data_IF_538148757204
#
_entry.id   IF_538148757204
#
_cell.length_a   1.000
_cell.length_b   1.000
_cell.length_c   1.000
_cell.angle_alpha   90.00
_cell.angle_beta   90.00
_cell.angle_gamma   90.00
#
_symmetry.space_group_name_H-M   'P 1'
#
loop_
_entity.id
_entity.type
_entity.pdbx_description
1 polymer ?
#
# COMPACT_ATOMS: atom_id res chain seq x y z
N UNK A 1 -1.88 52.57 25.10
CA UNK A 1 -1.28 51.62 24.30
C UNK A 1 -1.99 50.11 24.62
N UNK A 2 -2.79 50.12 23.41
CA UNK A 2 -3.48 48.45 23.25
C UNK A 2 -2.68 47.72 22.56
N UNK A 3 -2.51 46.77 23.17
CA UNK A 3 -1.62 45.73 22.93
C UNK A 3 -2.37 44.78 21.75
N UNK A 4 -2.37 44.61 20.78
CA UNK A 4 -2.81 44.08 19.18
C UNK A 4 -3.35 42.72 19.28
N UNK A 5 -4.49 42.58 18.84
CA UNK A 5 -4.95 41.10 18.54
C UNK A 5 -4.26 40.41 18.27
N UNK A 6 -4.46 39.02 19.21
CA UNK A 6 -3.79 37.91 18.41
C UNK A 6 -4.96 37.56 17.40
N UNK A 7 -4.89 37.89 16.33
CA UNK A 7 -5.86 36.62 15.77
C UNK A 7 -5.09 35.45 15.38
N UNK A 8 -5.93 34.34 16.50
CA UNK A 8 -5.55 32.70 16.35
C UNK A 8 -5.85 32.34 15.38
N UNK A 9 -4.92 31.30 14.83
CA UNK A 9 -5.34 30.68 13.76
C UNK A 9 -6.37 30.14 13.93
N UNK A 10 -6.81 30.09 12.39
CA UNK A 10 -8.46 29.55 12.31
C UNK A 10 -8.26 28.19 12.97
N UNK A 11 -9.49 27.66 13.25
CA UNK A 11 -9.43 26.23 14.44
C UNK A 11 -9.72 25.55 12.73
N UNK A 12 -8.43 24.76 12.68
CA UNK A 12 -8.46 23.02 11.66
C UNK A 12 -9.16 22.41 11.93
N UNK A 13 -10.30 21.85 11.16
CA UNK A 13 -11.39 21.26 11.33
C UNK A 13 -10.72 20.19 10.51
N UNK A 14 -10.78 18.95 11.27
CA UNK A 14 -10.92 17.61 10.81
C UNK A 14 -12.13 17.01 9.91
N UNK A 15 -12.45 16.92 8.69
CA UNK A 15 -13.02 16.60 7.96
C UNK A 15 -13.26 15.16 7.97
N UNK A 16 -14.54 14.65 8.15
CA UNK A 16 -15.05 13.49 7.25
C UNK A 16 -15.22 12.70 6.02
N UNK A 17 -15.05 11.93 5.49
CA UNK A 17 -15.42 11.42 4.23
C UNK A 17 -16.52 11.40 3.40
N UNK A 18 -17.20 11.20 4.42
CA UNK A 18 -19.03 11.54 4.54
C UNK A 18 -19.37 12.68 4.60
N UNK A 19 -18.32 14.12 4.72
CA UNK A 19 -18.75 15.47 5.23
C UNK A 19 -18.79 16.31 3.46
N UNK A 20 -19.73 16.60 2.87
CA UNK A 20 -19.69 17.32 2.26
C UNK A 20 -19.35 19.06 2.25
N UNK A 21 -18.70 19.81 2.26
CA UNK A 21 -18.94 21.15 2.83
C UNK A 21 -19.98 21.75 2.09
N UNK A 22 -20.38 23.04 2.76
CA UNK A 22 -21.38 23.38 2.27
C UNK A 22 -21.21 24.58 0.45
N UNK A 23 -20.08 25.15 0.56
CA UNK A 23 -19.50 25.43 -0.71
C UNK A 23 -19.33 24.68 -1.69
N UNK A 24 -19.69 23.18 -2.00
CA UNK A 24 -19.31 22.25 -2.82
C UNK A 24 -20.34 22.62 -4.16
N UNK A 25 -20.12 22.46 -5.32
CA UNK A 25 -21.17 22.68 -5.97
C UNK A 25 -21.64 20.98 -6.59
N UNK A 26 -23.11 21.06 -7.00
CA UNK A 26 -23.52 20.10 -7.46
C UNK A 26 -23.14 19.12 -9.03
N UNK A 27 -22.51 19.96 -9.29
CA UNK A 27 -21.50 20.30 -10.54
C UNK A 27 -20.28 20.87 -11.11
N UNK A 28 -19.32 20.08 -11.58
CA UNK A 28 -18.25 21.09 -11.75
C UNK A 28 -17.78 20.50 -13.10
N UNK A 29 -17.28 21.81 -14.19
CA UNK A 29 -16.73 21.40 -15.37
C UNK A 29 -15.56 20.26 -15.82
N UNK A 30 -14.97 20.60 -14.76
CA UNK A 30 -13.32 19.75 -14.91
C UNK A 30 -13.31 19.55 -13.67
N UNK A 31 -12.74 17.82 -13.61
CA UNK A 31 -11.81 17.27 -12.55
C UNK A 31 -9.94 17.27 -12.81
N UNK A 32 -9.35 17.92 -11.62
CA UNK A 32 -8.09 18.06 -11.69
C UNK A 32 -7.74 16.47 -10.71
N UNK A 33 -7.32 15.46 -11.55
CA UNK A 33 -6.69 14.13 -10.08
C UNK A 33 -5.35 14.57 -9.89
N UNK A 34 -4.98 14.96 -8.70
CA UNK A 34 -3.91 15.41 -8.15
C UNK A 34 -3.64 14.03 -6.74
N UNK A 35 -2.07 13.92 -6.63
CA UNK A 35 -1.59 12.55 -5.55
C UNK A 35 -0.56 13.91 -4.98
N UNK A 36 -0.46 15.00 -4.99
CA UNK A 36 0.88 15.56 -4.61
C UNK A 36 0.53 16.93 -4.47
N UNK A 37 1.24 17.67 -3.15
CA UNK A 37 1.38 19.34 -3.11
C UNK A 37 1.25 20.19 -4.33
N UNK A 38 2.26 19.87 -5.12
CA UNK A 38 2.81 20.43 -5.99
C UNK A 38 1.78 20.54 -7.66
N UNK A 39 0.91 20.08 -7.59
CA UNK A 39 -0.06 19.73 -8.41
C UNK A 39 -1.31 20.52 -8.16
N UNK A 40 -0.93 21.49 -7.09
CA UNK A 40 -2.10 22.54 -6.58
C UNK A 40 -1.47 24.00 -7.79
N UNK A 41 0.21 23.44 -8.18
CA UNK A 41 0.25 25.11 -8.46
C UNK A 41 -0.49 25.45 -9.59
N UNK A 42 -0.60 24.39 -10.87
CA UNK A 42 -1.16 25.11 -12.00
C UNK A 42 -2.60 25.10 -11.99
N UNK A 43 -3.11 24.92 -10.23
CA UNK A 43 -4.76 25.37 -10.81
C UNK A 43 -5.39 26.40 -9.39
N UNK A 44 -5.47 27.38 -10.18
CA UNK A 44 -5.81 28.67 -9.52
C UNK A 44 -7.02 28.81 -8.02
N UNK A 45 -6.20 29.63 -7.46
CA UNK A 45 -6.83 29.33 -6.06
C UNK A 45 -8.87 29.67 -5.95
N UNK A 46 -8.67 30.68 -6.41
CA UNK A 46 -10.50 30.90 -6.92
C UNK A 46 -10.87 30.19 -7.90
N UNK A 47 -10.40 29.07 -8.76
CA UNK A 47 -10.87 28.09 -9.53
C UNK A 47 -12.09 27.61 -9.05
N UNK A 48 -13.21 27.70 -9.12
CA UNK A 48 -14.60 27.06 -8.52
C UNK A 48 -15.17 26.18 -9.80
N UNK A 49 -14.90 26.14 -10.51
CA UNK A 49 -15.73 25.09 -11.61
C UNK A 49 -14.40 24.21 -12.01
N UNK A 50 -13.48 23.65 -11.01
CA UNK A 50 -12.47 22.72 -10.80
C UNK A 50 -12.52 21.81 -9.90
N UNK A 51 -13.61 20.54 -9.67
CA UNK A 51 -13.19 19.86 -8.44
C UNK A 51 -11.68 19.00 -8.26
N UNK A 52 -11.30 19.20 -7.16
CA UNK A 52 -9.74 18.57 -7.22
C UNK A 52 -10.21 17.51 -6.36
N UNK A 53 -9.23 16.09 -7.23
CA UNK A 53 -9.65 15.10 -6.43
C UNK A 53 -8.31 14.24 -6.06
N UNK A 54 -8.05 14.52 -4.81
CA UNK A 54 -7.13 13.90 -4.71
C UNK A 54 -6.68 12.85 -3.96
N UNK A 55 -6.02 11.84 -3.87
CA UNK A 55 -5.14 11.19 -3.50
C UNK A 55 -4.39 11.09 -2.19
N UNK A 56 -4.47 12.05 -1.94
CA UNK A 56 -3.11 12.49 -0.42
C UNK A 56 -4.33 12.84 0.46
N UNK A 57 -4.47 12.35 1.42
CA UNK A 57 -5.44 13.08 2.37
C UNK A 57 -4.86 13.74 3.12
N UNK A 58 -4.06 14.40 3.77
CA UNK A 58 -3.17 15.73 3.81
C UNK A 58 -3.80 16.65 3.09
N UNK A 59 -3.19 16.33 2.20
CA UNK A 59 -3.33 17.64 0.65
C UNK A 59 -5.10 17.97 1.02
N UNK A 60 -5.91 17.00 1.05
CA UNK A 60 -7.58 16.87 1.41
C UNK A 60 -7.81 17.49 2.27
N UNK A 61 -7.42 17.30 3.51
CA UNK A 61 -7.98 18.45 4.52
C UNK A 61 -7.55 19.88 4.77
N UNK A 62 -6.19 19.83 4.33
CA UNK A 62 -5.61 21.04 4.33
C UNK A 62 -6.16 22.35 2.97
N UNK A 63 -6.27 21.61 2.46
CA UNK A 63 -7.26 22.28 0.92
C UNK A 63 -8.30 22.70 1.14
N UNK A 64 -9.60 21.59 2.00
CA UNK A 64 -10.81 21.39 2.57
C UNK A 64 -10.56 23.00 3.61
N UNK A 65 -9.69 23.11 4.65
CA UNK A 65 -9.39 24.00 5.24
C UNK A 65 -9.20 25.14 4.97
N UNK A 66 -8.37 25.49 3.68
CA UNK A 66 -8.45 26.55 2.67
C UNK A 66 -9.81 27.02 2.27
N UNK A 67 -10.36 26.55 2.22
CA UNK A 67 -11.77 26.42 1.26
C UNK A 67 -11.94 25.97 -0.25
N UNK A 68 -11.04 25.51 -0.76
CA UNK A 68 -10.72 25.05 -1.94
C UNK A 68 -12.29 23.73 -2.21
N UNK A 69 -12.22 23.91 -3.62
CA UNK A 69 -13.00 22.39 -4.00
C UNK A 69 -12.24 21.12 -4.62
N UNK A 70 -11.67 20.96 -2.99
CA UNK A 70 -10.75 19.41 -3.05
C UNK A 70 -11.49 18.42 -2.22
N UNK A 71 -11.61 16.86 -2.94
CA UNK A 71 -12.59 15.41 -2.29
C UNK A 71 -11.15 15.05 -2.25
N UNK A 72 -10.93 14.02 -1.47
CA UNK A 72 -10.39 12.65 -1.09
C UNK A 72 -11.24 11.77 -1.80
N UNK A 73 -10.23 11.12 -3.09
CA UNK A 73 -10.83 10.04 -4.19
C UNK A 73 -11.83 8.72 -3.28
N UNK A 74 -11.77 8.75 -1.95
CA UNK A 74 -12.07 7.39 -1.39
C UNK A 74 -13.95 7.98 -1.36
N UNK A 75 -13.80 9.42 -1.36
CA UNK A 75 -15.51 9.94 -0.97
C UNK A 75 -16.11 9.13 -2.46
N UNK A 76 -15.27 8.87 -3.57
CA UNK A 76 -16.21 7.80 -4.47
C UNK A 76 -16.16 6.33 -4.22
N UNK A 77 -15.85 5.77 -3.32
CA UNK A 77 -16.34 4.85 -2.55
C UNK A 77 -17.32 4.56 -1.81
N UNK A 78 -18.35 5.67 -1.03
CA UNK A 78 -18.98 5.81 -0.47
C UNK A 78 -20.13 4.87 -1.00
N UNK A 79 -20.72 3.89 -0.51
CA UNK A 79 -21.70 3.12 -0.61
C UNK A 79 -21.57 2.06 -1.50
N UNK A 80 -19.99 2.10 -2.23
CA UNK A 80 -19.80 0.67 -2.69
C UNK A 80 -19.33 -0.65 -2.17
N UNK A 81 -20.28 -1.64 -1.98
CA UNK A 81 -20.28 -2.48 -1.19
C UNK A 81 -19.15 -3.94 -1.44
N UNK A 82 -18.34 -4.01 -3.17
CA UNK A 82 -17.57 -4.38 -3.08
C UNK A 82 -18.04 -6.07 -3.25
N UNK A 83 -18.98 -6.86 -2.77
CA UNK A 83 -19.61 -7.50 -2.67
C UNK A 83 -19.66 -8.46 -3.67
N UNK A 84 -20.13 -7.85 -4.85
CA UNK A 84 -19.63 -8.69 -6.37
C UNK A 84 -18.52 -9.29 -6.74
N UNK A 85 -17.43 -8.35 -6.22
CA UNK A 85 -15.84 -8.45 -6.47
C UNK A 85 -15.12 -9.49 -5.80
N UNK A 86 -15.39 -9.89 -4.62
CA UNK A 86 -14.61 -10.48 -3.23
C UNK A 86 -14.24 -11.87 -4.30
N UNK A 87 -15.36 -12.09 -5.01
CA UNK A 87 -15.41 -13.76 -5.49
C UNK A 87 -14.34 -13.62 -6.94
N UNK A 88 -14.42 -12.30 -7.90
CA UNK A 88 -13.59 -12.29 -8.91
C UNK A 88 -12.22 -11.89 -8.25
N UNK A 89 -11.84 -11.16 -7.51
CA UNK A 89 -10.47 -10.96 -6.90
C UNK A 89 -9.62 -12.31 -6.65
N UNK A 90 -10.42 -13.57 -6.00
CA UNK A 90 -9.67 -14.50 -5.66
C UNK A 90 -9.58 -15.59 -6.71
N UNK A 91 -10.62 -15.21 -8.08
CA UNK A 91 -11.07 -16.23 -9.29
C UNK A 91 -10.58 -16.28 -10.26
N UNK A 92 -10.18 -14.75 -10.83
CA UNK A 92 -10.03 -14.19 -11.84
C UNK A 92 -8.70 -13.66 -12.14
N UNK A 93 -8.06 -13.19 -11.02
CA UNK A 93 -6.51 -13.09 -11.16
C UNK A 93 -5.78 -14.12 -11.59
N UNK A 94 -5.62 -14.87 -11.55
CA UNK A 94 -5.22 -15.85 -12.83
C UNK A 94 -5.42 -16.52 -13.71
N UNK A 95 -6.67 -16.33 -14.12
CA UNK A 95 -7.32 -16.31 -15.60
C UNK A 95 -6.28 -16.50 -16.36
N UNK A 96 -5.57 -15.45 -16.51
CA UNK A 96 -4.31 -15.41 -17.75
C UNK A 96 -3.57 -16.29 -18.00
N UNK A 97 -3.52 -17.19 -16.29
CA UNK A 97 -2.52 -18.82 -16.71
C UNK A 97 -2.34 -19.69 -17.82
N UNK A 98 -4.06 -19.74 -17.52
CA UNK A 98 -4.72 -21.21 -18.00
C UNK A 98 -5.02 -20.48 -19.76
N UNK A 99 -4.69 -21.24 -20.43
CA UNK A 99 -5.26 -21.73 -22.16
C UNK A 99 -5.63 -22.79 -22.15
N UNK A 100 -7.01 -22.44 -22.61
CA UNK A 100 -7.94 -24.09 -22.58
C UNK A 100 -7.88 -24.79 -21.40
N UNK A 101 -7.76 -24.07 -20.02
CA UNK A 101 -8.17 -24.99 -18.98
C UNK A 101 -6.65 -25.38 -18.73
N UNK A 102 -5.98 -25.17 -19.35
CA UNK A 102 -4.35 -25.78 -18.94
C UNK A 102 -3.38 -24.58 -18.40
N UNK A 103 -2.84 -24.92 -17.85
CA UNK A 103 -1.84 -23.83 -17.36
C UNK A 103 -0.29 -23.67 -17.81
N UNK A 104 -0.57 -22.90 -19.09
CA UNK A 104 0.31 -22.66 -20.13
C UNK A 104 1.91 -21.52 -19.59
N UNK A 105 1.93 -21.30 -18.13
CA UNK A 105 3.10 -21.02 -16.99
C UNK A 105 3.49 -22.32 -16.38
N UNK A 106 3.46 -23.41 -16.83
CA UNK A 106 4.14 -24.41 -15.94
C UNK A 106 5.33 -24.28 -16.58
N UNK A 107 6.83 -23.89 -16.14
CA UNK A 107 7.63 -24.40 -16.14
C UNK A 107 8.68 -25.15 -15.17
N UNK A 108 9.38 -26.77 -15.69
CA UNK A 108 9.87 -27.62 -14.80
C UNK A 108 9.11 -28.00 -13.69
N UNK A 109 7.72 -28.11 -14.25
CA UNK A 109 6.45 -28.85 -12.70
C UNK A 109 6.38 -27.29 -11.98
N UNK A 110 6.34 -26.30 -12.12
CA UNK A 110 6.40 -25.23 -12.02
C UNK A 110 5.68 -24.38 -12.27
N UNK A 111 4.23 -23.82 -11.78
CA UNK A 111 3.48 -22.73 -12.16
C UNK A 111 4.53 -21.62 -11.85
N UNK A 112 4.57 -20.86 -12.93
CA UNK A 112 5.19 -19.14 -12.69
C UNK A 112 3.55 -18.03 -12.53
N UNK A 113 2.80 -18.53 -12.55
CA UNK A 113 1.60 -17.67 -12.30
C UNK A 113 1.31 -17.42 -11.10
N UNK A 114 1.43 -19.02 -10.12
CA UNK A 114 0.99 -19.34 -9.10
C UNK A 114 2.10 -18.62 -8.16
N UNK A 115 3.22 -17.86 -8.99
CA UNK A 115 4.47 -17.26 -7.63
C UNK A 115 3.73 -15.44 -7.65
N UNK A 116 3.11 -15.15 -8.49
CA UNK A 116 3.03 -13.53 -8.68
C UNK A 116 0.81 -13.53 -8.22
N UNK A 117 0.38 -14.37 -7.65
CA UNK A 117 -1.02 -14.20 -7.11
C UNK A 117 -1.35 -13.21 -6.38
N UNK A 118 0.05 -12.90 -5.45
CA UNK A 118 -0.74 -11.99 -4.24
C UNK A 118 -0.37 -10.98 -5.58
N UNK A 119 0.30 -10.65 -6.40
CA UNK A 119 1.03 -9.11 -6.82
C UNK A 119 -0.38 -9.33 -7.61
N UNK A 120 -0.90 -10.11 -8.81
CA UNK A 120 -2.14 -10.03 -9.13
C UNK A 120 -3.35 -9.45 -8.82
N UNK A 121 -3.57 -10.53 -7.59
CA UNK A 121 -4.39 -9.44 -6.98
C UNK A 121 -4.50 -8.11 -6.03
N UNK A 122 -2.94 -7.76 -5.68
CA UNK A 122 -2.79 -6.26 -5.28
C UNK A 122 -3.16 -5.47 -6.34
N UNK A 123 -2.68 -5.80 -7.61
CA UNK A 123 -3.27 -4.77 -8.65
C UNK A 123 -4.45 -4.79 -9.27
N UNK A 124 -5.50 -5.99 -8.89
CA UNK A 124 -6.48 -5.70 -9.56
C UNK A 124 -7.69 -5.24 -8.38
N UNK A 125 -6.95 -5.16 -7.42
CA UNK A 125 -7.74 -4.55 -5.78
C UNK A 125 -7.83 -3.12 -6.38
N UNK A 126 -5.97 -2.46 -6.81
CA UNK A 126 -6.20 -1.15 -6.41
C UNK A 126 -6.89 -0.74 -7.97
N UNK A 127 -6.28 -0.98 -8.68
CA UNK A 127 -7.24 -1.20 -10.13
C UNK A 127 -8.95 -0.95 -10.49
N UNK A 128 -9.38 -1.63 -9.93
CA UNK A 128 -10.95 -1.46 -9.25
C UNK A 128 -11.22 -0.49 -8.38
N UNK A 129 -10.63 -0.78 -7.17
CA UNK A 129 -10.70 1.07 -6.19
C UNK A 129 -10.66 2.04 -7.29
N UNK A 130 -9.70 2.11 -7.77
CA UNK A 130 -9.58 3.45 -8.58
C UNK A 130 -10.40 3.57 -9.66
N UNK A 131 -10.91 2.30 -10.76
CA UNK A 131 -11.62 2.73 -11.50
C UNK A 131 -13.10 3.14 -10.70
N UNK A 132 -13.96 2.17 -9.61
CA UNK A 132 -14.46 2.79 -8.99
C UNK A 132 -15.13 4.37 -8.51
N UNK A 133 -14.06 4.72 -7.83
CA UNK A 133 -14.41 5.78 -7.00
C UNK A 133 -14.27 6.70 -7.93
N UNK A 134 -13.11 6.61 -9.06
CA UNK A 134 -13.67 7.70 -10.15
C UNK A 134 -14.85 8.01 -11.25
N UNK A 135 -15.18 6.73 -11.07
CA UNK A 135 -16.52 6.30 -12.25
C UNK A 135 -17.67 6.98 -11.00
N UNK A 136 -18.16 6.33 -10.35
CA UNK A 136 -18.71 6.99 -8.91
C UNK A 136 -18.79 8.59 -8.86
N UNK A 137 -17.61 9.08 -8.94
CA UNK A 137 -17.58 10.50 -9.13
C UNK A 137 -18.26 11.30 -10.28
N UNK A 138 -17.48 10.56 -11.20
CA UNK A 138 -18.04 11.21 -12.56
C UNK A 138 -19.08 11.22 -12.31
N UNK A 139 -20.30 9.81 -12.11
CA UNK A 139 -21.31 10.04 -12.25
C UNK A 139 -22.24 11.05 -10.89
N UNK A 140 -21.59 11.53 -9.83
CA UNK A 140 -21.92 12.61 -9.33
C UNK A 140 -21.66 13.79 -9.69
N UNK A 141 -20.71 14.23 -9.96
CA UNK A 141 -20.50 15.27 -10.59
C UNK A 141 -20.37 16.01 -12.19
N UNK A 142 -20.48 14.89 -12.87
CA UNK A 142 -20.90 15.19 -13.98
C UNK A 142 -19.50 16.05 -14.70
N UNK A 143 -18.38 16.12 -14.83
CA UNK A 143 -17.44 16.46 -15.28
C UNK A 143 -17.30 16.57 -17.23
N UNK A 144 -16.70 17.89 -17.89
CA UNK A 144 -16.98 17.55 -19.46
C UNK A 144 -15.10 17.19 -19.55
N UNK A 145 -14.44 17.79 -18.67
CA UNK A 145 -12.61 17.51 -19.03
C UNK A 145 -12.32 16.84 -17.58
N UNK A 146 -10.87 16.04 -17.69
CA UNK A 146 -10.15 15.57 -16.82
C UNK A 146 -8.79 15.91 -17.04
N UNK A 147 -8.18 17.09 -16.14
CA UNK A 147 -6.74 17.42 -16.09
C UNK A 147 -6.02 16.11 -14.96
N UNK A 148 -5.14 15.39 -15.88
CA UNK A 148 -4.80 14.45 -15.09
C UNK A 148 -2.98 14.89 -15.15
N UNK A 149 -2.83 14.85 -13.65
CA UNK A 149 -1.65 15.08 -13.37
C UNK A 149 -0.95 13.70 -12.64
N UNK A 150 -1.50 13.23 -11.53
CA UNK A 150 -1.50 11.93 -10.80
C UNK A 150 -2.70 11.13 -10.73
N UNK A 151 -2.92 10.17 -10.52
CA UNK A 151 -3.96 9.24 -9.59
C UNK A 151 -3.59 8.74 -8.67
N UNK A 152 -2.40 8.41 -7.76
CA UNK A 152 -1.43 7.68 -6.60
C UNK A 152 -2.66 6.93 -5.89
N UNK A 153 -2.82 6.09 -5.53
CA UNK A 153 -3.74 5.63 -4.48
C UNK A 153 -2.77 5.20 -3.36
N UNK A 154 -2.71 4.94 -2.32
CA UNK A 154 -1.86 4.74 -0.82
C UNK A 154 -0.88 3.06 -1.10
N UNK A 155 -1.56 2.27 -1.99
CA UNK A 155 -0.32 0.99 -2.39
C UNK A 155 -0.01 1.26 -4.06
N UNK A 156 1.18 1.41 -4.18
CA UNK A 156 2.03 1.49 -5.39
C UNK A 156 1.99 0.26 -5.99
N UNK A 157 1.24 -0.40 -6.57
CA UNK A 157 1.01 -1.42 -7.14
C UNK A 157 0.58 -1.43 -8.54
N UNK A 158 0.54 0.17 -8.94
CA UNK A 158 -0.10 0.25 -10.18
C UNK A 158 1.20 1.80 -10.17
N UNK A 159 1.69 1.17 -12.30
CA UNK A 159 3.02 2.31 -12.15
C UNK A 159 1.79 3.30 -13.02
N UNK A 160 3.37 4.48 -13.33
CA UNK A 160 2.05 5.49 -13.56
C UNK A 160 0.91 5.30 -14.74
N UNK A 161 2.02 4.32 -15.75
CA UNK A 161 1.32 4.27 -17.00
C UNK A 161 0.19 3.76 -17.10
N UNK A 162 -0.20 2.69 -16.03
CA UNK A 162 -1.16 1.82 -15.61
C UNK A 162 -2.23 2.90 -15.02
N UNK A 163 -2.33 3.84 -14.38
CA UNK A 163 -2.71 4.64 -13.59
C UNK A 163 -3.35 5.29 -14.42
N UNK A 164 -2.72 6.20 -16.05
CA UNK A 164 -3.00 7.04 -16.59
C UNK A 164 -3.81 5.59 -17.85
N UNK A 165 -3.92 5.34 -17.87
CA UNK A 165 -4.15 4.05 -18.75
C UNK A 165 -6.04 3.82 -18.30
N UNK A 166 -6.17 3.58 -17.02
CA UNK A 166 -7.34 3.45 -16.82
C UNK A 166 -8.06 4.75 -16.47
N UNK A 167 -7.33 6.21 -16.03
CA UNK A 167 -7.93 7.08 -16.23
C UNK A 167 -8.76 7.56 -17.71
N UNK A 168 -8.00 7.42 -18.64
CA UNK A 168 -8.06 7.50 -20.13
C UNK A 168 -9.44 6.81 -20.48
N UNK A 169 -9.40 5.63 -19.88
CA UNK A 169 -10.54 4.12 -20.11
C UNK A 169 -11.64 4.87 -19.84
N UNK A 170 -11.74 5.00 -18.39
CA UNK A 170 -12.66 5.74 -18.12
C UNK A 170 -13.08 7.31 -18.47
N UNK A 171 -12.59 8.03 -18.74
CA UNK A 171 -12.36 9.50 -19.67
C UNK A 171 -13.36 8.95 -20.47
N UNK A 172 -12.90 7.71 -21.91
CA UNK A 172 -13.40 7.35 -23.16
C UNK A 172 -14.98 6.61 -22.55
N UNK A 173 -14.81 5.84 -21.72
CA UNK A 173 -16.06 5.37 -21.04
C UNK A 173 -17.28 6.51 -21.41
N UNK A 174 -16.81 7.40 -20.34
CA UNK A 174 -18.03 9.16 -20.43
C UNK A 174 -18.25 10.01 -21.03
N UNK A 175 -17.12 9.82 -22.80
CA UNK A 175 -16.93 11.05 -23.76
C UNK A 175 -16.24 12.05 -22.75
N UNK A 176 -15.45 12.14 -21.92
CA UNK A 176 -14.80 13.14 -20.65
C UNK A 176 -13.38 13.07 -21.91
N UNK A 177 -13.37 14.37 -22.47
CA UNK A 177 -12.09 15.05 -22.33
C UNK A 177 -10.53 14.68 -21.63
N UNK A 178 -10.14 14.34 -22.13
CA UNK A 178 -8.34 14.11 -20.88
C UNK A 178 -7.32 15.30 -21.57
N UNK A 179 -7.06 16.15 -20.46
CA UNK A 179 -6.11 16.93 -20.90
C UNK A 179 -4.99 16.10 -20.18
N UNK A 180 -3.84 16.03 -20.66
CA UNK A 180 -3.12 15.18 -19.81
C UNK A 180 -1.55 16.23 -19.61
N UNK A 181 -1.56 16.69 -18.40
CA UNK A 181 -0.03 17.32 -17.81
C UNK A 181 0.73 16.11 -16.77
N UNK A 182 1.29 15.18 -17.05
CA UNK A 182 1.68 13.83 -16.61
C UNK A 182 2.57 14.34 -15.75
N UNK A 183 2.30 14.23 -14.29
CA UNK A 183 3.44 14.71 -13.48
C UNK A 183 3.41 13.82 -12.20
N UNK A 184 3.97 12.05 -12.70
CA UNK A 184 4.33 11.24 -11.84
C UNK A 184 4.68 11.51 -10.13
N UNK A 185 4.35 11.46 -9.31
CA UNK A 185 4.64 11.91 -7.58
C UNK A 185 5.75 10.75 -7.84
N UNK A 186 7.07 11.16 -7.61
CA UNK A 186 8.29 10.18 -7.19
C UNK A 186 8.16 9.37 -6.17
N UNK A 187 8.17 8.17 -6.03
CA UNK A 187 7.66 7.48 -4.94
C UNK A 187 9.21 7.76 -3.64
N UNK A 188 9.99 8.16 -3.85
CA UNK A 188 10.86 8.80 -2.77
C UNK A 188 10.75 10.02 -2.34
N UNK A 189 9.77 10.50 -2.92
CA UNK A 189 9.62 12.14 -2.64
C UNK A 189 9.18 12.04 -1.25
N UNK A 190 9.99 13.21 -0.53
CA UNK A 190 9.63 13.27 1.29
C UNK A 190 8.25 13.77 1.67
N UNK A 191 7.55 14.46 0.41
CA UNK A 191 6.42 15.51 1.03
C UNK A 191 4.88 14.52 0.78
N UNK A 192 5.28 12.99 0.47
CA UNK A 192 4.17 11.82 0.13
C UNK A 192 3.88 11.38 1.50
N UNK A 193 2.58 10.78 1.79
CA UNK A 193 2.54 10.32 3.13
C UNK A 193 2.68 9.12 2.56
N UNK A 194 4.06 8.73 2.92
CA UNK A 194 4.68 7.29 2.84
C UNK A 194 4.51 6.61 4.30
N UNK A 195 4.02 5.75 4.35
CA UNK A 195 3.43 4.83 5.25
C UNK A 195 4.95 4.13 5.70
N UNK A 196 4.92 3.30 6.99
CA UNK A 196 5.77 3.22 7.69
C UNK A 196 6.91 2.69 7.22
N UNK A 197 8.47 3.36 7.54
CA UNK A 197 9.62 2.66 6.11
C UNK A 197 10.00 1.36 6.26
N UNK A 198 8.79 0.35 6.81
CA UNK A 198 8.86 -0.97 6.61
C UNK A 198 8.61 -1.44 5.25
N UNK A 199 7.62 -0.68 4.39
CA UNK A 199 7.34 -0.64 3.41
C UNK A 199 8.21 0.39 2.13
N UNK A 200 8.74 1.49 2.20
CA UNK A 200 10.06 1.63 2.02
C UNK A 200 11.26 0.33 1.71
N UNK A 201 11.45 0.03 0.42
CA UNK A 201 12.88 -0.45 -0.06
C UNK A 201 13.52 0.75 0.07
N UNK A 202 13.74 1.66 1.03
CA UNK A 202 14.88 2.69 1.14
C UNK A 202 16.05 1.26 0.84
N UNK A 203 17.17 1.40 0.51
CA UNK A 203 18.59 0.95 0.61
C UNK A 203 18.49 1.11 1.90
N UNK A 204 18.12 0.67 2.69
CA UNK A 204 18.67 0.88 4.30
C UNK A 204 19.67 0.13 4.35
N UNK A 205 20.92 1.22 5.45
CA UNK A 205 22.24 1.05 5.86
C UNK A 205 22.37 -0.86 6.19
N UNK A 206 20.97 -1.15 6.50
CA UNK A 206 21.02 -2.95 6.43
C UNK A 206 20.94 -3.87 5.22
N UNK A 207 20.76 -2.46 3.52
CA UNK A 207 21.19 -3.47 2.17
C UNK A 207 22.97 -2.88 2.05
N UNK A 208 23.40 -2.50 3.12
CA UNK A 208 25.06 -2.65 3.19
C UNK A 208 25.65 -3.74 3.01
N UNK A 209 26.07 -4.46 2.01
CA UNK A 209 26.92 -5.68 2.13
C UNK A 209 27.18 -6.25 3.52
N UNK A 210 27.08 -7.03 4.27
CA UNK A 210 27.70 -7.15 5.01
C UNK A 210 28.64 -6.60 6.23
N UNK A 211 27.64 -6.41 7.03
CA UNK A 211 28.59 -5.79 8.30
C UNK A 211 28.87 -6.70 9.20
N UNK A 212 30.30 -6.78 9.67
CA UNK A 212 31.20 -7.69 10.58
C UNK A 212 30.02 -8.89 11.67
N UNK A 213 29.28 -7.55 12.09
CA UNK A 213 28.53 -8.34 13.32
C UNK A 213 27.10 -8.95 12.66
N UNK A 214 26.90 -9.05 11.70
CA UNK A 214 26.03 -10.19 11.15
C UNK A 214 27.07 -11.23 10.71
N UNK A 215 28.15 -11.33 10.26
CA UNK A 215 29.31 -12.57 9.77
C UNK A 215 29.33 -13.13 11.04
N UNK A 216 29.82 -12.12 11.98
CA UNK A 216 30.30 -12.88 13.81
C UNK A 216 29.32 -13.34 13.81
N UNK A 217 28.03 -13.01 14.12
CA UNK A 217 26.45 -13.35 14.59
C UNK A 217 25.95 -14.81 13.52
N UNK A 218 26.20 -14.91 12.03
CA UNK A 218 26.06 -16.33 11.55
C UNK A 218 27.04 -17.25 12.05
N UNK A 219 28.26 -16.84 11.85
CA UNK A 219 28.69 -18.11 12.70
C UNK A 219 28.91 -18.48 13.96
N UNK A 220 28.55 -17.44 14.96
CA UNK A 220 28.07 -17.86 16.33
C UNK A 220 26.55 -18.72 16.12
N UNK A 221 25.98 -18.50 15.50
CA UNK A 221 24.76 -19.64 15.42
C UNK A 221 24.79 -20.29 14.80
N UNK A 222 25.58 -20.71 13.62
CA UNK A 222 26.17 -21.63 12.97
C UNK A 222 27.01 -22.83 14.25
N UNK A 223 27.98 -21.93 14.53
CA UNK A 223 28.44 -23.05 15.68
C UNK A 223 27.78 -23.52 17.00
N UNK A 224 26.64 -22.77 17.17
CA UNK A 224 25.81 -22.86 18.58
C UNK A 224 25.24 -24.04 17.95
N UNK A 225 24.84 -23.93 16.40
CA UNK A 225 23.77 -25.56 15.95
C UNK A 225 24.81 -26.49 15.68
N UNK A 226 25.88 -26.41 15.63
CA UNK A 226 26.96 -27.60 15.23
C UNK A 226 27.14 -28.28 16.46
N UNK A 227 27.30 -27.18 17.77
CA UNK A 227 27.74 -27.77 19.22
C UNK A 227 26.34 -28.60 19.70
N UNK A 228 25.18 -28.18 19.49
CA UNK A 228 24.16 -28.91 19.57
C UNK A 228 23.56 -29.84 19.02
N UNK A 229 24.09 -29.84 17.54
CA UNK A 229 24.08 -31.02 16.68
C UNK A 229 24.81 -32.26 17.38
N UNK A 230 25.89 -32.08 18.06
CA UNK A 230 26.76 -32.76 18.46
C UNK A 230 25.98 -33.28 20.07
N UNK A 231 25.94 -32.22 20.49
CA UNK A 231 25.14 -32.60 22.09
C UNK A 231 23.55 -33.16 22.45
N UNK A 232 23.56 -33.45 21.51
CA UNK A 232 21.79 -33.59 21.30
C UNK A 232 21.08 -35.45 20.38
N UNK A 233 20.11 -35.45 20.43
CA UNK A 233 19.54 -36.72 19.99
C UNK A 233 19.35 -35.85 18.36
N UNK A 234 19.33 -36.74 17.29
CA UNK A 234 18.94 -36.55 16.41
C UNK A 234 17.70 -35.83 16.21
N UNK A 235 16.92 -35.01 16.04
CA UNK A 235 15.75 -34.17 15.48
C UNK A 235 15.63 -34.33 14.36
N UNK A 236 14.04 -33.98 14.03
CA UNK A 236 14.20 -34.07 12.94
C UNK A 236 13.79 -32.65 11.94
N UNK A 237 14.20 -32.06 11.31
CA UNK A 237 14.30 -30.50 10.85
C UNK A 237 13.88 -30.55 9.51
N UNK A 238 12.71 -29.48 10.00
CA UNK A 238 11.47 -29.32 9.01
C UNK A 238 11.60 -27.64 8.96
N UNK A 239 12.04 -27.29 8.02
CA UNK A 239 11.68 -25.73 7.54
C UNK A 239 10.56 -25.24 7.33
N UNK A 240 10.08 -24.71 7.81
CA UNK A 240 9.24 -23.70 8.00
C UNK A 240 8.36 -22.42 7.90
N UNK A 241 8.69 -21.74 6.71
CA UNK A 241 8.05 -20.47 6.43
C UNK A 241 6.77 -20.13 6.77
N UNK A 242 7.02 -18.97 8.31
CA UNK A 242 5.98 -19.02 8.55
C UNK A 242 5.52 -17.32 8.93
N UNK A 243 4.32 -17.36 8.81
CA UNK A 243 4.00 -15.52 9.47
C UNK A 243 3.63 -15.22 10.85
N UNK A 244 4.17 -13.86 10.91
CA UNK A 244 3.98 -13.42 12.78
C UNK A 244 2.88 -13.95 13.59
N UNK A 245 1.52 -14.21 12.84
CA UNK A 245 0.49 -14.91 13.95
C UNK A 245 0.79 -16.94 13.95
N UNK A 246 1.42 -17.19 13.16
CA UNK A 246 1.46 -18.47 13.54
C UNK A 246 2.60 -19.09 14.63
N UNK A 247 4.01 -18.35 14.57
CA UNK A 247 5.32 -18.29 15.06
C UNK A 247 4.67 -18.28 16.72
N UNK A 248 4.15 -17.47 17.24
CA UNK A 248 3.54 -17.49 18.78
C UNK A 248 3.37 -18.69 19.34
N UNK A 249 2.01 -18.84 18.89
CA UNK A 249 1.25 -20.00 19.12
C UNK A 249 2.48 -21.30 19.45
N UNK A 250 3.21 -21.59 17.81
CA UNK A 250 4.02 -22.77 17.86
C UNK A 250 4.70 -22.54 18.70
N UNK A 251 5.93 -21.27 19.03
CA UNK A 251 7.15 -21.57 19.81
C UNK A 251 6.61 -21.67 21.61
N UNK A 252 5.50 -21.35 21.88
CA UNK A 252 4.90 -21.71 23.14
C UNK A 252 4.46 -23.33 23.33
N UNK A 253 3.54 -23.97 22.43
CA UNK A 253 2.79 -24.80 22.06
C UNK A 253 3.72 -25.84 21.65
N UNK A 254 5.16 -26.19 21.49
CA UNK A 254 5.81 -26.66 20.14
C UNK A 254 6.24 -27.69 21.56
N UNK A 255 6.17 -29.47 21.55
CA UNK A 255 7.04 -29.54 22.88
C UNK A 255 8.06 -30.66 22.10
N UNK A 256 9.41 -29.88 23.00
CA UNK A 256 10.76 -29.78 23.07
C UNK A 256 10.99 -31.31 21.92
N UNK A 257 10.97 -32.41 22.04
CA UNK A 257 11.54 -33.36 21.82
C UNK A 257 10.93 -34.21 20.14
N UNK A 258 10.10 -33.60 19.23
CA UNK A 258 10.16 -33.87 17.77
C UNK A 258 10.93 -32.60 16.85
N UNK A 259 10.62 -31.43 17.02
CA UNK A 259 10.94 -30.70 15.81
C UNK A 259 11.76 -29.58 16.37
N UNK A 260 12.65 -28.81 15.74
CA UNK A 260 13.16 -27.75 15.71
C UNK A 260 12.63 -26.30 14.60
N UNK A 261 11.67 -25.25 15.18
CA UNK A 261 11.43 -24.55 14.21
C UNK A 261 12.67 -23.41 13.71
N UNK A 262 12.83 -22.97 12.38
CA UNK A 262 13.60 -22.20 12.22
C UNK A 262 13.09 -20.62 11.61
N UNK A 263 13.18 -19.30 12.53
CA UNK A 263 12.41 -18.41 12.24
C UNK A 263 13.14 -17.24 11.75
N UNK A 264 13.44 -16.38 10.87
CA UNK A 264 13.73 -15.45 10.08
C UNK A 264 14.28 -14.67 10.71
N UNK A 265 15.13 -14.06 11.82
CA UNK A 265 15.28 -12.82 12.61
C UNK A 265 14.76 -11.52 12.27
N UNK A 266 14.73 -11.12 11.05
CA UNK A 266 14.09 -9.98 10.13
C UNK A 266 12.40 -10.01 10.53
N UNK A 267 11.99 -11.33 10.34
CA UNK A 267 10.08 -11.29 10.51
C UNK A 267 10.14 -11.85 12.15
N UNK A 268 11.23 -11.69 13.17
CA UNK A 268 10.66 -12.36 14.55
C UNK A 268 9.67 -11.10 15.48
N UNK A 269 8.65 -11.71 15.86
CA UNK A 269 7.94 -11.23 16.45
C UNK A 269 8.23 -10.73 18.01
N UNK A 270 8.32 -9.68 18.67
CA UNK A 270 9.02 -9.12 19.97
C UNK A 270 10.38 -9.34 20.08
N UNK A 271 11.10 -9.42 19.39
CA UNK A 271 12.63 -8.59 19.05
C UNK A 271 13.22 -8.22 20.13
N UNK A 272 12.40 -6.88 21.14
CA UNK A 272 12.75 -6.16 22.02
C UNK A 272 12.16 -7.03 23.25
N UNK A 273 12.04 -8.11 23.66
CA UNK A 273 11.66 -8.58 24.48
C UNK A 273 12.50 -9.58 24.69
N UNK A 274 13.53 -9.39 25.63
CA UNK A 274 14.60 -10.21 26.35
C UNK A 274 14.46 -12.01 26.42
N UNK A 275 13.00 -12.33 27.27
CA UNK A 275 12.60 -13.28 27.73
C UNK A 275 11.73 -13.76 27.00
N UNK A 276 11.72 -13.56 26.07
CA UNK A 276 11.27 -13.96 24.45
C UNK A 276 11.76 -14.73 23.65
N UNK A 277 12.86 -13.47 23.44
CA UNK A 277 14.33 -14.14 23.14
C UNK A 277 14.91 -15.18 22.87
N UNK A 278 15.48 -15.04 24.59
CA UNK A 278 15.56 -16.03 25.40
C UNK A 278 15.58 -17.82 24.94
N UNK A 279 13.75 -17.79 25.20
CA UNK A 279 13.07 -19.22 25.17
C UNK A 279 13.15 -19.10 23.63
N UNK A 280 13.39 -18.65 22.58
CA UNK A 280 13.17 -18.44 21.09
C UNK A 280 15.02 -19.61 20.98
N UNK A 281 15.76 -18.71 21.63
CA UNK A 281 17.11 -19.32 21.32
C UNK A 281 17.57 -20.59 22.11
N UNK A 282 16.61 -21.09 22.83
CA UNK A 282 16.37 -22.17 23.69
C UNK A 282 15.85 -23.15 23.18
N UNK A 283 14.81 -22.75 22.43
CA UNK A 283 13.77 -23.71 21.24
C UNK A 283 14.50 -23.98 19.92
N UNK A 284 15.53 -23.48 19.81
CA UNK A 284 16.39 -23.49 18.52
C UNK A 284 15.63 -22.83 16.89
N UNK A 285 15.55 -21.65 17.62
CA UNK A 285 14.49 -20.79 16.41
C UNK A 285 16.33 -20.43 16.01
N UNK A 286 15.94 -20.34 14.49
CA UNK A 286 17.90 -20.34 13.72
C UNK A 286 17.49 -18.54 13.55
N UNK A 287 17.58 -17.95 14.12
CA UNK A 287 17.60 -16.12 13.64
C UNK A 287 18.42 -16.17 11.77
#
# INVERSE_FOLDING_TARGET
MTNKGGHGAPERKLWRIEETPSHFKTRYRRFALVSHPRHLGPIEEDDDDTLIVSCDWLLWQEGLNDGRHILYFEAGLIGWDGDGYVGELLTRPNEWAYLDGVNATIFDGVSLAHQFVREMHLFTYCSKRLEAALENLIGRFGPEEIIYMDYRAEIPFLDAATRLDLVSEAANRHSISLRRMDDPADPSDPLLPIGPKALRVEESFLTAPQSPAMKIYGRLMETISLLRRGLGAKRRRVLMAMTHLNVIPLLEGLDDRAMSPVVLARRFPRKTDPGFTFKCLSKAVVW
#
